data_IF_305881286022
#
_entry.id   IF_305881286022
#
_cell.length_a   1.000
_cell.length_b   1.000
_cell.length_c   1.000
_cell.angle_alpha   90.00
_cell.angle_beta   90.00
_cell.angle_gamma   90.00
#
_symmetry.space_group_name_H-M   'P 1'
#
loop_
_entity.id
_entity.type
_entity.pdbx_description
1 polymer ?
#
# COMPACT_ATOMS: atom_id res chain seq x y z
N UNK A 1 12.33 14.69 3.84
CA UNK A 1 10.89 14.89 3.49
C UNK A 1 10.81 15.93 3.10
N UNK A 2 10.68 15.83 1.69
CA UNK A 2 10.32 16.69 1.10
C UNK A 2 8.98 17.49 1.30
N UNK A 3 9.56 19.43 0.78
CA UNK A 3 8.22 20.42 0.83
C UNK A 3 7.34 20.41 -0.13
N UNK A 4 8.17 19.92 -1.93
CA UNK A 4 7.47 20.07 -2.64
C UNK A 4 6.51 19.33 -2.93
N UNK A 5 5.51 20.01 -3.81
CA UNK A 5 4.23 19.54 -3.82
C UNK A 5 4.83 18.63 -4.87
N UNK A 6 5.04 18.44 -5.99
CA UNK A 6 5.46 17.71 -7.29
C UNK A 6 6.40 16.46 -6.40
N UNK A 7 7.16 16.45 -5.73
CA UNK A 7 7.88 15.28 -5.14
C UNK A 7 6.91 14.63 -4.59
N UNK A 8 6.28 15.31 -3.39
CA UNK A 8 5.33 14.09 -2.43
C UNK A 8 4.10 13.35 -3.54
N UNK A 9 3.56 14.26 -4.57
CA UNK A 9 2.67 13.29 -5.46
C UNK A 9 3.39 12.75 -5.53
N UNK A 10 4.27 12.61 -6.54
CA UNK A 10 5.43 11.87 -7.02
C UNK A 10 5.67 10.51 -6.41
N UNK A 11 6.19 10.68 -4.97
CA UNK A 11 5.79 9.39 -3.90
C UNK A 11 4.69 8.94 -3.75
N UNK A 12 3.57 9.68 -3.66
CA UNK A 12 1.69 8.84 -3.67
C UNK A 12 2.23 8.45 -4.64
N UNK A 13 2.33 8.40 -6.03
CA UNK A 13 1.80 7.53 -7.31
C UNK A 13 2.74 6.15 -6.80
N UNK A 14 4.06 6.61 -6.47
CA UNK A 14 4.82 5.44 -5.99
C UNK A 14 4.40 4.40 -5.08
N UNK A 15 4.31 5.02 -4.09
CA UNK A 15 3.29 4.14 -3.56
C UNK A 15 1.79 3.44 -3.79
N UNK A 16 0.86 4.07 -4.55
CA UNK A 16 0.32 4.05 -4.91
C UNK A 16 0.43 2.54 -5.48
N UNK A 17 1.25 2.64 -6.44
CA UNK A 17 1.49 1.23 -7.32
C UNK A 17 2.00 0.05 -6.86
N UNK A 18 2.54 0.07 -5.15
CA UNK A 18 3.06 -0.57 -5.13
C UNK A 18 1.73 -1.14 -4.13
N UNK A 19 1.21 -0.26 -3.61
CA UNK A 19 -0.14 -0.92 -2.83
C UNK A 19 -1.08 -1.76 -4.16
N UNK A 20 -1.28 -1.21 -5.41
CA UNK A 20 -2.13 -2.33 -6.20
C UNK A 20 -0.78 -3.57 -6.32
N UNK A 21 0.26 -3.69 -6.51
CA UNK A 21 1.24 -5.20 -6.86
C UNK A 21 0.76 -5.87 -5.05
N UNK A 22 0.45 -5.23 -4.22
CA UNK A 22 0.24 -5.85 -3.06
C UNK A 22 -1.23 -6.43 -2.78
N UNK A 23 -1.61 -5.88 -3.55
CA UNK A 23 -3.22 -6.14 -3.71
C UNK A 23 -3.31 -7.24 -4.67
N UNK A 24 -2.56 -6.88 -5.88
CA UNK A 24 -2.82 -8.50 -6.42
C UNK A 24 -2.26 -9.28 -6.03
N UNK A 25 -0.66 -9.34 -5.31
CA UNK A 25 -0.45 -10.60 -4.79
C UNK A 25 -0.97 -11.08 -3.47
N UNK A 26 -1.60 -10.44 -2.89
CA UNK A 26 -2.46 -10.75 -1.95
C UNK A 26 -3.76 -12.21 -2.40
N UNK A 27 -4.04 -11.04 -3.41
CA UNK A 27 -5.33 -12.02 -4.32
C UNK A 27 -4.47 -13.50 -5.55
N UNK A 28 -3.70 -13.41 -5.56
CA UNK A 28 -2.77 -14.78 -5.79
C UNK A 28 -2.65 -15.58 -5.02
N UNK A 29 -1.97 -15.09 -3.70
CA UNK A 29 -1.90 -15.97 -2.90
C UNK A 29 -3.35 -16.73 -2.01
N UNK A 30 -4.35 -16.00 -2.18
CA UNK A 30 -5.71 -16.72 -2.24
C UNK A 30 -5.97 -17.57 -3.11
N UNK A 31 -5.88 -17.44 -4.34
CA UNK A 31 -6.11 -18.10 -5.28
C UNK A 31 -5.13 -19.61 -5.94
N UNK A 32 -3.99 -19.26 -4.62
CA UNK A 32 -3.02 -20.58 -4.28
C UNK A 32 -3.75 -21.33 -3.36
N UNK A 33 -4.25 -21.39 -2.22
CA UNK A 33 -5.19 -21.79 -1.49
C UNK A 33 -6.17 -22.92 -1.60
N UNK A 34 -5.72 -24.57 -1.28
CA UNK A 34 -6.86 -25.37 -1.79
C UNK A 34 -6.95 -26.02 0.14
N UNK A 35 -8.12 -25.30 0.95
CA UNK A 35 -8.19 -26.25 1.90
C UNK A 35 -8.59 -27.84 1.81
N UNK A 36 -9.11 -28.58 0.98
CA UNK A 36 -9.53 -29.94 0.62
C UNK A 36 -7.87 -30.40 0.22
N UNK A 37 -7.26 -29.98 0.03
CA UNK A 37 -5.85 -30.32 -0.06
C UNK A 37 -4.71 -30.08 1.02
N UNK A 38 -5.40 -29.35 1.85
CA UNK A 38 -4.61 -28.62 3.52
C UNK A 38 -3.52 -27.84 2.83
N UNK A 39 -3.67 -26.80 1.85
CA UNK A 39 -2.79 -25.57 1.45
C UNK A 39 -3.23 -24.53 1.90
N UNK A 40 -2.45 -23.93 2.54
CA UNK A 40 -2.93 -22.52 3.43
C UNK A 40 -1.72 -21.53 2.73
N UNK A 41 -1.82 -20.09 2.98
CA UNK A 41 -1.36 -19.25 3.13
C UNK A 41 -1.55 -18.23 3.93
N UNK A 42 -1.87 -18.45 4.78
CA UNK A 42 -2.21 -17.58 6.17
C UNK A 42 -0.93 -16.59 6.20
N UNK A 43 0.13 -16.94 6.51
CA UNK A 43 1.49 -16.27 7.14
C UNK A 43 1.52 -15.23 5.68
N UNK A 44 1.56 -15.84 4.47
CA UNK A 44 2.46 -14.84 3.45
C UNK A 44 1.17 -14.00 3.39
N UNK A 45 -0.14 -13.89 3.53
CA UNK A 45 -1.24 -13.26 3.08
C UNK A 45 -1.30 -12.36 4.62
N UNK A 46 -1.07 -13.02 5.79
CA UNK A 46 -1.22 -11.98 7.14
C UNK A 46 0.19 -10.61 6.54
N UNK A 47 1.31 -11.04 6.11
CA UNK A 47 2.67 -10.22 5.88
C UNK A 47 2.47 -9.09 4.85
N UNK A 48 1.57 -10.01 3.83
CA UNK A 48 1.05 -9.38 2.49
C UNK A 48 -0.13 -7.55 2.94
N UNK A 49 -0.86 -8.42 4.13
CA UNK A 49 -1.95 -7.34 4.48
C UNK A 49 -1.43 -6.84 5.47
N UNK A 50 -0.76 -6.40 5.99
CA UNK A 50 0.22 -5.92 7.21
C UNK A 50 1.00 -4.80 6.11
N UNK A 51 2.09 -4.80 5.34
CA UNK A 51 2.30 -4.44 4.06
C UNK A 51 1.74 -3.46 2.89
N UNK A 52 0.10 -3.66 2.89
CA UNK A 52 -1.03 -3.12 2.79
C UNK A 52 -1.21 -1.57 3.99
N UNK A 53 -1.44 -2.19 4.72
CA UNK A 53 -1.84 -1.10 5.75
C UNK A 53 -0.94 -0.12 6.23
N UNK A 54 0.57 -0.44 5.57
CA UNK A 54 1.86 0.58 5.70
C UNK A 54 1.84 1.42 4.54
N UNK A 55 1.30 0.70 3.25
CA UNK A 55 1.47 1.40 2.14
C UNK A 55 0.23 2.75 1.99
N UNK A 56 -0.92 2.42 2.87
CA UNK A 56 -1.94 2.96 3.15
C UNK A 56 -2.10 4.16 3.93
N UNK A 57 -1.20 3.91 4.64
CA UNK A 57 -0.64 4.83 5.98
C UNK A 57 0.33 5.64 5.08
N UNK A 58 1.26 5.36 4.33
CA UNK A 58 1.86 6.10 3.84
C UNK A 58 1.72 6.82 2.62
N UNK A 59 0.39 6.55 1.76
CA UNK A 59 -0.36 7.37 1.03
C UNK A 59 -0.89 8.64 1.70
N UNK A 60 -2.00 8.33 2.93
CA UNK A 60 -2.91 8.95 3.59
C UNK A 60 -1.52 10.18 3.83
N UNK A 61 -0.47 10.05 4.89
CA UNK A 61 0.12 10.96 5.60
C UNK A 61 0.88 11.79 4.24
N UNK A 62 0.80 11.25 3.37
CA UNK A 62 0.90 12.26 1.69
C UNK A 62 0.30 13.28 1.56
N UNK A 63 -0.68 12.73 1.54
CA UNK A 63 -1.72 13.44 1.04
C UNK A 63 -2.12 14.10 1.96
N UNK A 64 -2.75 14.34 3.18
CA UNK A 64 -2.50 15.21 4.24
C UNK A 64 -1.07 16.17 4.43
N UNK A 65 -0.26 15.78 4.18
CA UNK A 65 0.86 16.77 3.81
C UNK A 65 0.49 17.84 2.16
N UNK A 66 0.36 17.21 1.30
CA UNK A 66 -0.05 18.55 0.67
C UNK A 66 -1.36 18.65 0.60
N UNK A 67 -2.14 18.76 1.43
CA UNK A 67 -3.30 19.61 2.23
C UNK A 67 -2.77 20.62 2.46
N UNK A 68 -2.08 20.53 3.42
CA UNK A 68 -1.18 21.56 4.49
C UNK A 68 -0.24 22.13 3.58
N UNK A 69 0.60 21.74 2.98
CA UNK A 69 1.17 22.63 1.97
C UNK A 69 0.53 23.92 1.09
N UNK A 70 -0.31 22.94 0.08
CA UNK A 70 -1.79 23.77 -0.59
C UNK A 70 -2.48 24.94 0.20
N UNK A 71 -2.78 24.55 1.70
CA UNK A 71 -3.61 25.84 2.53
C UNK A 71 -2.87 26.44 3.32
N UNK A 72 -1.34 26.04 3.09
CA UNK A 72 -0.50 27.09 4.31
C UNK A 72 -0.41 28.32 3.49
N UNK A 73 -0.17 29.45 4.53
CA UNK A 73 0.37 31.06 3.68
C UNK A 73 1.57 30.94 4.45
#
# INVERSE_FOLDING_TARGET
>A
MSDDIAVVEAEIADFERQLAETVAHIRALRAEEDPAKGIFRNTEIYTAQQEKLRLDFEIQYRQGKIKRLRFSD
#
